data_IF_158329986793
#
_entry.id   IF_158329986793
#
_cell.length_a   1.000
_cell.length_b   1.000
_cell.length_c   1.000
_cell.angle_alpha   90.00
_cell.angle_beta   90.00
_cell.angle_gamma   90.00
#
_symmetry.space_group_name_H-M   'P 1'
#
loop_
_entity.id
_entity.type
_entity.pdbx_description
1 polymer ?
#
# COMPACT_ATOMS: atom_id res chain seq x y z
N UNK A 1 -5.74 -0.92 0.19
CA UNK A 1 -5.31 -1.76 -0.27
C UNK A 1 -5.06 -2.38 1.63
N UNK A 2 -5.33 -3.77 1.31
CA UNK A 2 -5.46 -4.82 2.60
C UNK A 2 -3.91 -4.59 2.78
N UNK A 3 -3.73 -4.89 4.21
CA UNK A 3 -2.63 -5.18 4.88
C UNK A 3 -2.11 -6.17 5.37
N UNK A 4 -1.10 -6.52 5.66
CA UNK A 4 -0.66 -7.83 5.78
C UNK A 4 -1.31 -8.17 7.52
N UNK A 5 -1.75 -9.66 7.28
CA UNK A 5 -2.42 -10.07 8.85
C UNK A 5 -1.60 -9.93 9.85
N UNK A 6 -0.86 -9.97 9.71
CA UNK A 6 0.21 -9.38 11.20
C UNK A 6 0.52 -8.14 11.34
N UNK A 7 0.32 -7.35 10.54
CA UNK A 7 0.75 -6.16 10.81
C UNK A 7 0.13 -5.55 12.48
N UNK A 8 0.85 -4.27 12.88
CA UNK A 8 0.79 -4.10 14.16
C UNK A 8 0.79 -2.04 13.67
N UNK A 9 0.12 -1.63 15.04
CA UNK A 9 0.24 0.22 14.73
C UNK A 9 -1.03 0.40 13.53
N UNK A 10 -1.35 -0.39 13.01
CA UNK A 10 -1.84 0.21 11.48
C UNK A 10 -3.35 -0.40 11.32
N UNK A 11 -4.32 -1.00 12.46
CA UNK A 11 -5.69 -2.03 12.65
C UNK A 11 -6.66 -1.07 12.79
N UNK A 12 -6.46 0.74 12.43
CA UNK A 12 -7.52 1.22 12.76
C UNK A 12 -7.96 1.37 11.56
N UNK A 13 -10.20 1.35 11.70
CA UNK A 13 -10.62 1.60 10.44
C UNK A 13 -10.38 3.15 9.87
N UNK A 14 -9.94 3.09 8.60
CA UNK A 14 -9.33 4.23 7.81
C UNK A 14 -10.66 4.91 7.37
N UNK A 15 -11.82 5.82 8.10
CA UNK A 15 -12.74 6.22 7.62
C UNK A 15 -13.49 5.02 7.54
N UNK A 16 -14.26 5.32 6.36
CA UNK A 16 -15.37 4.03 5.58
C UNK A 16 -14.30 2.98 5.13
N UNK A 17 -13.27 2.56 5.66
CA UNK A 17 -12.40 1.32 4.99
C UNK A 17 -12.70 -0.08 6.40
N UNK A 18 -12.96 -1.02 5.57
CA UNK A 18 -12.73 -2.25 6.97
C UNK A 18 -11.38 -2.18 7.52
N UNK A 19 -11.56 -2.91 8.75
CA UNK A 19 -10.60 -3.25 9.22
C UNK A 19 -9.00 -3.74 8.92
N UNK A 20 -7.94 -2.96 8.55
CA UNK A 20 -6.68 -4.13 8.11
C UNK A 20 -7.00 -3.68 6.52
N UNK A 21 -7.58 -2.32 6.43
CA UNK A 21 -7.71 -1.52 5.05
C UNK A 21 -7.62 -0.25 4.92
N UNK A 22 -6.53 0.25 4.10
CA UNK A 22 -5.92 1.78 4.04
C UNK A 22 -6.16 2.11 2.26
N UNK A 23 -6.35 3.16 2.13
CA UNK A 23 -6.53 3.89 1.25
C UNK A 23 -4.95 3.46 0.20
N UNK A 24 -5.09 3.38 -0.76
CA UNK A 24 -4.16 3.20 -1.66
C UNK A 24 -2.90 4.32 -1.59
N UNK A 25 -3.04 5.53 -1.70
CA UNK A 25 -2.21 6.66 -1.22
C UNK A 25 -1.17 6.45 -0.06
N UNK A 26 -1.97 6.12 1.44
CA UNK A 26 -1.11 5.72 2.50
C UNK A 26 -0.63 4.18 2.49
N UNK A 27 -1.05 2.89 2.01
CA UNK A 27 -0.13 2.29 1.16
C UNK A 27 1.26 2.60 0.37
N UNK A 28 1.21 3.38 -0.54
CA UNK A 28 2.07 3.93 -1.13
C UNK A 28 3.27 4.51 -0.10
N UNK A 29 2.31 5.60 0.66
CA UNK A 29 4.08 6.00 1.73
C UNK A 29 4.05 4.76 2.29
N UNK A 30 3.55 3.71 2.96
CA UNK A 30 4.44 2.35 3.98
C UNK A 30 5.15 2.20 2.61
N UNK A 31 4.79 1.71 1.66
CA UNK A 31 5.80 1.15 0.46
C UNK A 31 7.43 1.87 0.27
N UNK A 32 6.78 2.81 -0.13
CA UNK A 32 8.10 4.09 -0.25
C UNK A 32 9.27 3.82 0.92
N UNK A 33 8.72 3.71 2.41
CA UNK A 33 9.02 3.83 3.65
C UNK A 33 10.21 2.43 3.79
N UNK A 34 9.22 1.29 2.90
CA UNK A 34 9.60 -0.24 3.50
C UNK A 34 10.89 -0.56 2.58
N UNK A 35 10.96 0.17 0.48
CA UNK A 35 11.80 0.34 -0.11
C UNK A 35 12.97 1.03 -0.05
N UNK A 36 12.84 2.02 0.94
CA UNK A 36 13.46 3.01 1.29
C UNK A 36 14.12 4.07 0.25
N UNK A 37 13.06 4.56 -0.76
CA UNK A 37 13.21 4.89 -1.70
C UNK A 37 13.17 6.23 -0.84
N UNK A 38 14.50 7.02 -1.87
CA UNK A 38 14.71 8.72 -1.58
C UNK A 38 13.86 9.52 -2.81
N UNK A 39 13.57 9.07 -3.71
CA UNK A 39 12.42 9.49 -4.71
C UNK A 39 11.14 10.16 -4.13
N UNK A 40 10.58 11.43 -3.99
CA UNK A 40 9.26 12.04 -3.66
C UNK A 40 8.59 12.02 -4.80
N UNK A 41 7.38 11.33 -4.68
CA UNK A 41 6.56 12.01 -6.23
C UNK A 41 5.87 12.97 -5.46
N UNK A 42 5.71 14.21 -6.69
CA UNK A 42 5.30 15.25 -6.10
C UNK A 42 4.63 15.84 -7.52
N UNK A 43 3.21 15.78 -7.50
CA UNK A 43 3.03 16.10 -9.16
C UNK A 43 1.87 14.81 -9.67
N UNK A 44 2.06 15.57 -11.07
CA UNK A 44 1.67 14.06 -11.38
C UNK A 44 2.22 13.00 -11.60
N UNK A 45 0.94 11.85 -11.67
CA UNK A 45 1.66 10.12 -11.35
C UNK A 45 2.73 9.94 -12.51
N UNK A 46 4.15 9.44 -11.91
CA UNK A 46 4.72 8.82 -12.75
C UNK A 46 4.10 7.24 -13.59
N UNK A 47 3.33 7.30 -14.26
CA UNK A 47 2.99 5.77 -14.99
C UNK A 47 3.76 5.10 -15.05
N UNK A 48 5.24 4.97 -15.63
CA UNK A 48 6.29 4.04 -15.74
C UNK A 48 6.24 3.01 -14.80
N UNK A 49 5.83 3.91 -13.81
CA UNK A 49 6.66 3.77 -12.44
C UNK A 49 5.57 2.83 -11.20
N UNK A 50 3.95 2.79 -12.15
CA UNK A 50 2.82 1.83 -11.64
C UNK A 50 2.82 0.32 -11.52
N UNK A 51 3.59 0.29 -12.12
CA UNK A 51 4.06 -1.64 -11.91
C UNK A 51 5.19 -1.65 -10.96
N UNK A 52 6.03 -1.05 -10.83
CA UNK A 52 7.17 -1.23 -9.73
C UNK A 52 6.53 -1.13 -8.48
N UNK A 53 5.53 -0.05 -8.56
CA UNK A 53 5.23 0.36 -6.99
C UNK A 53 4.21 -0.55 -6.87
N UNK A 54 3.86 -1.39 -7.64
CA UNK A 54 2.31 -2.24 -7.41
C UNK A 54 3.22 -3.87 -6.97
N UNK A 55 4.11 -4.04 -7.61
CA UNK A 55 5.06 -5.48 -7.73
C UNK A 55 5.41 -4.84 -6.14
N UNK A 56 6.02 -4.11 -5.59
CA UNK A 56 7.02 -3.64 -4.26
C UNK A 56 5.57 -3.90 -3.89
N UNK A 57 4.63 -3.27 -3.78
CA UNK A 57 3.29 -3.50 -2.60
C UNK A 57 3.40 -4.70 -2.30
N UNK A 58 3.09 -5.88 -3.23
CA UNK A 58 2.99 -7.19 -3.18
C UNK A 58 4.26 -7.68 -2.47
N UNK A 59 5.49 -7.60 -2.72
CA UNK A 59 6.33 -7.79 -2.19
C UNK A 59 6.50 -7.74 -0.57
N UNK A 60 5.96 -6.94 -0.11
CA UNK A 60 5.68 -6.32 1.20
C UNK A 60 3.82 -7.32 1.79
N UNK A 61 3.70 -7.71 1.11
CA UNK A 61 2.15 -8.69 1.52
C UNK A 61 0.88 -7.71 1.55
N UNK A 62 1.03 -6.54 0.61
CA UNK A 62 0.12 -5.52 0.53
C UNK A 62 -1.28 -6.34 -0.49
N UNK A 63 -2.25 -5.85 -0.74
CA UNK A 63 -3.19 -6.68 -2.25
C UNK A 63 -4.12 -5.32 -2.13
N UNK A 64 -4.80 -5.79 -3.46
CA UNK A 64 -5.92 -5.04 -3.74
C UNK A 64 -7.00 -5.60 -2.71
N UNK A 65 -7.83 -4.52 -2.31
CA UNK A 65 -9.36 -5.22 -1.81
C UNK A 65 -9.90 -6.03 -2.44
N UNK A 66 -10.12 -5.98 -3.49
CA UNK A 66 -11.10 -7.33 -4.36
C UNK A 66 -10.24 -8.39 -4.24
N UNK A 67 -8.79 -8.88 -4.11
CA UNK A 67 -7.88 -9.82 -4.14
C UNK A 67 -8.52 -11.12 -3.44
N UNK A 68 -8.74 -12.28 -3.96
CA UNK A 68 -9.54 -13.17 -3.06
C UNK A 68 -8.41 -13.74 -1.85
N UNK A 69 -9.06 -13.56 -0.56
CA UNK A 69 -8.38 -14.24 0.48
C UNK A 69 -8.19 -15.37 0.18
N UNK A 70 -6.74 -16.03 0.56
CA UNK A 70 -7.06 -17.16 0.79
C UNK A 70 -7.20 -17.81 2.14
#
# INVERSE_FOLDING_TARGET
MRLPKDVQGLGTCEYTMERGVVHACHAGGVVHILEGWEHHEVGAIDVDRIDLVWEAAMKHNLSSVSSLTN
#
